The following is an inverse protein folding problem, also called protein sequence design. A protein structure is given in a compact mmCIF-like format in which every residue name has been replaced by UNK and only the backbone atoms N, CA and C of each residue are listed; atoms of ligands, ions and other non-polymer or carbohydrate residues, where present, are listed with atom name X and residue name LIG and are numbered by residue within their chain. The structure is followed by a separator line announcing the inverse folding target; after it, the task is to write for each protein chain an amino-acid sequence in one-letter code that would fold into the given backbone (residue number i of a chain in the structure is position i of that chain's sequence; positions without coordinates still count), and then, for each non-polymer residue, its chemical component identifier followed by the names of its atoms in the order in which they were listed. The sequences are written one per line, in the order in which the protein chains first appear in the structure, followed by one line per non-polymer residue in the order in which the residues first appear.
data_IF_506144381371
#
_entry.id   IF_506144381371
#
_cell.length_a   1.000
_cell.length_b   1.000
_cell.length_c   1.000
_cell.angle_alpha   90.00
_cell.angle_beta   90.00
_cell.angle_gamma   90.00
#
_symmetry.space_group_name_H-M   'P 1'
#
loop_
_entity.id
_entity.type
_entity.pdbx_description
1 polymer ?
#
# COMPACT_ATOMS: atom_id res chain seq x y z
N UNK A 1 6.80 2.02 1.05
CA UNK A 1 8.18 2.47 -0.02
C UNK A 1 7.48 2.13 -0.96
N UNK A 2 7.00 1.20 -1.96
CA UNK A 2 6.79 1.22 -3.28
C UNK A 2 5.26 2.33 -3.62
N UNK A 3 4.27 2.39 -2.73
CA UNK A 3 3.73 3.66 -2.80
C UNK A 3 3.54 4.95 -2.73
N UNK A 4 5.22 5.43 -1.92
CA UNK A 4 5.30 6.97 -1.72
C UNK A 4 6.73 6.99 -1.67
N UNK A 5 7.58 5.88 -2.56
CA UNK A 5 8.99 6.82 -2.29
C UNK A 5 10.00 7.91 -2.99
N UNK A 6 8.79 8.26 -3.77
CA UNK A 6 9.14 9.88 -4.36
C UNK A 6 8.52 11.11 -3.12
N UNK A 7 7.76 10.37 -2.57
CA UNK A 7 7.38 11.69 -1.24
C UNK A 7 8.48 12.56 -0.16
N UNK A 8 7.82 12.83 0.19
CA UNK A 8 8.63 13.69 1.42
C UNK A 8 8.60 12.75 2.45
N UNK A 9 8.99 12.62 3.90
CA UNK A 9 9.16 12.02 5.15
C UNK A 9 7.70 11.57 5.81
N UNK A 10 6.82 13.29 5.12
CA UNK A 10 5.67 13.36 5.92
C UNK A 10 4.53 12.53 5.41
N UNK A 11 4.69 12.78 3.66
CA UNK A 11 3.98 11.71 2.96
C UNK A 11 4.47 10.11 2.92
N UNK A 12 5.00 10.14 3.27
CA UNK A 12 5.28 8.23 3.29
C UNK A 12 4.22 8.44 4.79
N UNK A 13 5.13 8.86 5.80
CA UNK A 13 3.80 8.78 7.08
C UNK A 13 2.81 8.52 6.76
N UNK A 14 2.14 9.71 6.36
CA UNK A 14 0.65 9.95 5.90
C UNK A 14 0.43 8.47 5.26
N UNK A 15 1.01 7.97 4.12
CA UNK A 15 0.34 6.26 3.88
C UNK A 15 0.90 5.57 4.80
N UNK A 16 1.87 5.34 5.79
CA UNK A 16 1.79 4.44 6.95
C UNK A 16 0.70 4.66 7.57
N UNK A 17 0.32 5.70 7.74
CA UNK A 17 -0.99 6.09 8.31
C UNK A 17 -2.43 5.75 7.92
N UNK A 18 -2.29 5.42 6.83
CA UNK A 18 -3.65 5.26 6.76
C UNK A 18 -3.95 3.40 6.06
N UNK A 19 -2.51 2.95 6.78
CA UNK A 19 -2.32 1.67 6.78
C UNK A 19 -2.89 0.62 8.48
N UNK A 20 -2.72 1.98 8.98
CA UNK A 20 -2.89 1.26 10.37
C UNK A 20 -3.90 1.81 10.72
N UNK A 21 -4.40 3.18 10.43
CA UNK A 21 -5.87 3.58 10.12
C UNK A 21 -7.21 2.17 10.20
N UNK A 22 -6.53 1.49 8.84
CA UNK A 22 -7.10 0.71 8.25
C UNK A 22 -7.24 -0.88 9.00
N UNK A 23 -6.47 -1.01 9.53
CA UNK A 23 -6.16 -2.27 10.73
C UNK A 23 -6.74 -1.80 11.71
N UNK A 24 -6.66 -1.10 12.28
CA UNK A 24 -7.47 -0.19 13.49
C UNK A 24 -9.23 -0.13 13.35
N UNK A 25 -9.76 -0.46 12.14
CA UNK A 25 -11.01 -0.01 11.59
C UNK A 25 -11.67 -1.38 11.26
N UNK A 26 -12.40 -1.65 12.06
CA UNK A 26 -13.21 -3.13 11.65
C UNK A 26 -14.01 -3.11 10.63
N UNK A 27 -14.15 -2.66 9.54
CA UNK A 27 -14.24 -2.58 8.00
C UNK A 27 -13.38 -3.14 7.15
N UNK A 28 -11.81 -3.28 7.59
CA UNK A 28 -10.59 -3.55 6.97
C UNK A 28 -10.24 -4.95 7.88
N UNK A 29 -8.92 -5.64 7.13
CA UNK A 29 -8.37 -6.94 7.91
C UNK A 29 -7.38 -6.34 8.90
N UNK A 30 -7.55 -6.51 10.10
CA UNK A 30 -6.93 -6.93 11.42
C UNK A 30 -5.46 -6.76 11.72
N UNK A 31 -4.95 -7.20 10.13
CA UNK A 31 -3.47 -7.36 10.31
C UNK A 31 -2.67 -6.36 9.27
N UNK A 32 -1.51 -5.92 9.43
CA UNK A 32 -0.40 -5.25 8.47
C UNK A 32 -0.70 -6.20 7.20
N UNK A 33 -0.46 -6.86 7.09
CA UNK A 33 0.07 -8.01 6.29
C UNK A 33 -1.26 -8.48 5.42
N UNK A 34 -2.40 -8.50 5.91
CA UNK A 34 -3.41 -8.73 5.40
C UNK A 34 -4.17 -7.24 4.61
N UNK A 35 -4.20 -6.25 5.16
CA UNK A 35 -4.30 -5.41 4.76
C UNK A 35 -3.47 -4.48 3.37
N UNK A 36 -2.25 -4.89 3.78
CA UNK A 36 -1.37 -4.58 2.23
C UNK A 36 -1.74 -5.68 1.27
N UNK A 37 -1.82 -7.16 1.77
CA UNK A 37 -1.97 -7.69 0.46
C UNK A 37 -3.18 -7.61 0.18
N UNK A 38 -4.32 -7.34 0.76
CA UNK A 38 -5.79 -7.44 0.44
C UNK A 38 -5.87 -7.22 -1.60
N UNK A 39 -6.64 -7.54 -1.73
CA UNK A 39 -6.90 -8.10 -3.40
C UNK A 39 -7.93 -8.55 -3.09
N UNK A 40 -8.87 -8.99 -4.55
CA UNK A 40 -9.49 -10.36 -5.19
C UNK A 40 -8.54 -11.22 -5.39
N UNK A 41 -8.64 -12.34 -5.60
CA UNK A 41 -7.46 -13.54 -6.36
C UNK A 41 -8.01 -14.21 -7.28
N UNK A 42 -7.53 -15.16 -7.56
CA UNK A 42 -7.98 -15.98 -8.31
C UNK A 42 -7.11 -17.19 -8.48
N UNK A 43 -7.85 -18.37 -8.00
CA UNK A 43 -7.45 -19.68 -7.92
C UNK A 43 -6.29 -20.23 -9.64
N UNK A 44 -5.16 -20.73 -9.70
CA UNK A 44 -4.33 -21.27 -9.84
C UNK A 44 -4.75 -22.19 -10.82
N UNK A 45 -4.62 -22.70 -12.13
CA UNK A 45 -5.10 -23.47 -13.54
C UNK A 45 -4.85 -24.67 -13.01
N UNK A 46 -3.59 -24.77 -12.08
CA UNK A 46 -3.22 -26.35 -12.11
C UNK A 46 -3.95 -26.91 -10.92
N UNK A 47 -4.59 -26.03 -9.50
CA UNK A 47 -5.18 -26.82 -8.97
C UNK A 47 -6.51 -26.54 -8.95
N UNK A 48 -7.10 -25.78 -10.04
CA UNK A 48 -8.27 -26.12 -10.50
C UNK A 48 -8.87 -27.02 -11.28
N UNK A 49 -7.73 -27.51 -11.83
CA UNK A 49 -8.40 -28.75 -12.43
C UNK A 49 -8.50 -30.16 -11.52
N UNK A 50 -8.26 -30.10 -10.40
CA UNK A 50 -7.84 -31.22 -9.52
C UNK A 50 -9.33 -31.11 -8.71
N UNK A 51 -10.64 -31.41 -9.03
CA UNK A 51 -12.01 -31.15 -8.05
C UNK A 51 -11.97 -31.31 -7.00
N UNK A 52 -10.58 -32.56 -6.22
CA UNK A 52 -10.98 -32.93 -4.95
C UNK A 52 -9.86 -32.41 -4.01
N UNK A 53 -9.01 -31.68 -4.59
CA UNK A 53 -8.80 -31.13 -3.55
C UNK A 53 -9.25 -30.11 -2.45
N UNK A 54 -8.52 -29.96 -1.42
CA UNK A 54 -8.97 -30.05 0.05
C UNK A 54 -8.31 -28.11 -0.70
N UNK A 55 -9.26 -27.03 0.41
CA UNK A 55 -9.07 -25.66 -0.06
C UNK A 55 -7.72 -25.28 0.65
N UNK A 56 -6.88 -26.13 1.53
CA UNK A 56 -5.80 -25.74 1.58
C UNK A 56 -5.02 -25.74 1.14
N UNK A 57 -5.41 -26.89 0.18
CA UNK A 57 -4.39 -27.88 -1.16
C UNK A 57 -4.64 -26.91 -2.25
N UNK A 58 -5.19 -25.58 -2.54
CA UNK A 58 -5.71 -24.59 -3.79
C UNK A 58 -4.86 -23.89 -3.67
N UNK A 59 -3.94 -23.44 -4.51
CA UNK A 59 -3.24 -22.06 -5.00
C UNK A 59 -3.69 -21.01 -5.23
N UNK A 60 -3.85 -19.76 -4.33
CA UNK A 60 -4.19 -18.39 -4.81
C UNK A 60 -3.71 -17.41 -5.39
N UNK A 61 -3.77 -16.63 -6.34
CA UNK A 61 -3.02 -15.59 -6.78
C UNK A 61 -3.47 -14.34 -6.77
N UNK A 62 -2.93 -13.30 -6.64
CA UNK A 62 -3.59 -11.93 -6.91
C UNK A 62 -4.23 -11.82 -8.18
N UNK A 63 -5.62 -10.91 -8.40
CA UNK A 63 -5.91 -10.61 -9.81
C UNK A 63 -5.00 -9.26 -9.97
N UNK A 64 -4.43 -8.94 -11.20
CA UNK A 64 -3.48 -8.23 -11.54
C UNK A 64 -3.83 -7.06 -11.39
N UNK A 65 -3.68 -5.75 -11.33
CA UNK A 65 -4.01 -4.47 -11.30
C UNK A 65 -5.29 -4.47 -10.77
N UNK A 66 -5.25 -5.18 -9.61
CA UNK A 66 -6.72 -4.74 -8.42
C UNK A 66 -6.23 -4.95 -7.10
N UNK A 67 -5.11 -4.99 -6.58
CA UNK A 67 -5.13 -4.91 -5.46
C UNK A 67 -5.66 -3.78 -5.02
N UNK A 68 -5.65 -3.94 -3.68
CA UNK A 68 -5.51 -2.05 -2.87
C UNK A 68 -4.07 -1.37 -2.51
N UNK A 69 -2.92 -1.97 -3.06
CA UNK A 69 -1.93 -1.51 -3.00
C UNK A 69 -1.03 -2.21 -3.89
N UNK A 70 -0.81 -1.48 -5.28
CA UNK A 70 -0.77 -1.33 -6.53
C UNK A 70 0.11 -2.56 -6.83
N UNK A 71 1.46 -2.00 -6.22
CA UNK A 71 2.49 -2.86 -6.29
C UNK A 71 2.64 -4.17 -5.73
N UNK A 72 1.99 -4.46 -5.38
CA UNK A 72 1.65 -6.38 -4.60
C UNK A 72 1.03 -6.99 -6.16
N UNK A 73 0.09 -6.62 -6.96
CA UNK A 73 -0.41 -7.57 -8.01
C UNK A 73 -0.29 -6.56 -9.39
N UNK A 74 0.39 -5.50 -9.63
CA UNK A 74 0.98 -5.03 -10.95
C UNK A 74 2.02 -5.93 -11.85
N UNK A 75 2.66 -6.72 -11.65
CA UNK A 75 3.14 -8.19 -11.84
C UNK A 75 4.94 -7.65 -11.93
N UNK A 76 5.34 -6.19 -11.88
CA UNK A 76 6.24 -5.42 -11.64
C UNK A 76 7.65 -6.58 -10.80
N UNK A 77 8.95 -6.60 -10.70
CA UNK A 77 9.86 -7.06 -10.05
C UNK A 77 9.88 -5.89 -8.87
N UNK A 78 9.89 -6.71 -7.77
CA UNK A 78 9.79 -5.58 -6.49
C UNK A 78 11.42 -5.13 -5.92
N UNK A 79 12.41 -4.69 -7.24
CA UNK A 79 13.02 -3.94 -7.12
C UNK A 79 13.46 -2.22 -6.46
N UNK A 80 14.28 -2.54 -5.26
CA UNK A 80 14.77 -1.63 -4.50
C UNK A 80 15.97 -0.72 -4.47
N UNK A 81 16.76 -1.11 -4.89
CA UNK A 81 17.81 -0.63 -5.36
C UNK A 81 17.99 -0.60 -6.89
N UNK A 82 17.16 0.01 -8.06
CA UNK A 82 17.73 0.20 -8.90
C UNK A 82 17.54 1.66 -9.84
N UNK A 83 18.67 1.95 -10.69
CA UNK A 83 18.69 2.48 -11.34
C UNK A 83 17.65 2.79 -12.82
N UNK A 84 16.85 3.73 -12.48
CA UNK A 84 15.93 4.33 -13.58
C UNK A 84 16.02 5.20 -14.29
N UNK A 85 16.60 5.39 -15.36
CA UNK A 85 17.52 6.33 -16.52
C UNK A 85 16.05 7.40 -16.88
N UNK A 86 14.84 6.74 -17.11
CA UNK A 86 13.97 7.06 -17.97
C UNK A 86 13.14 8.29 -16.51
N UNK A 87 13.45 7.75 -14.85
CA UNK A 87 12.75 8.52 -14.26
C UNK A 87 13.61 9.07 -13.58
N UNK A 88 15.15 9.37 -13.51
CA UNK A 88 16.22 10.16 -13.21
C UNK A 88 15.65 10.00 -11.59
N UNK A 89 16.15 8.42 -10.90
CA UNK A 89 15.50 7.80 -9.92
C UNK A 89 16.91 6.78 -9.70
N UNK A 90 17.96 7.49 -8.54
CA UNK A 90 19.48 6.95 -8.59
C UNK A 90 19.37 5.83 -7.62
N UNK A 91 20.37 4.85 -7.47
CA UNK A 91 20.43 4.08 -6.40
C UNK A 91 20.31 4.66 -4.86
N UNK A 92 21.02 5.80 -4.43
CA UNK A 92 21.20 6.00 -3.35
C UNK A 92 19.75 6.49 -3.21
N UNK A 93 18.90 7.66 -4.10
CA UNK A 93 17.89 7.97 -3.75
C UNK A 93 16.80 7.03 -3.31
N UNK A 94 17.05 5.96 -3.80
CA UNK A 94 16.00 4.72 -3.43
C UNK A 94 16.76 4.00 -2.29
N UNK A 95 18.19 4.10 -2.10
CA UNK A 95 18.52 3.40 -0.92
C UNK A 95 17.82 4.59 0.47
N UNK A 96 17.70 5.41 0.20
CA UNK A 96 17.21 6.63 1.45
C UNK A 96 15.78 6.26 1.79
N UNK A 97 15.19 6.39 0.40
CA UNK A 97 13.77 6.18 0.87
C UNK A 97 13.12 5.26 1.15
N UNK A 98 13.81 3.66 0.86
CA UNK A 98 13.84 2.54 1.65
C UNK A 98 13.95 2.48 3.05
N UNK A 99 15.66 3.30 3.53
CA UNK A 99 15.50 3.61 5.05
C UNK A 99 14.77 4.34 5.72
N UNK A 100 14.12 5.21 5.16
CA UNK A 100 13.09 6.56 5.93
C UNK A 100 11.80 5.32 5.86
N UNK A 101 11.39 4.67 4.96
CA UNK A 101 10.16 3.74 5.08
C UNK A 101 10.03 2.27 6.01
N UNK A 102 11.32 1.98 5.83
CA UNK A 102 11.59 0.85 7.27
C UNK A 102 11.65 1.77 8.40
N UNK A 103 11.95 2.86 8.68
CA UNK A 103 11.75 3.49 9.84
C UNK A 103 10.55 4.12 10.55
N UNK A 104 10.07 4.57 9.53
CA UNK A 104 8.61 4.81 9.83
C UNK A 104 7.66 3.62 9.39
N UNK A 105 7.94 2.45 9.24
CA UNK A 105 7.09 0.97 9.62
C UNK A 105 7.39 0.60 10.87
N UNK A 106 8.99 1.06 11.07
CA UNK A 106 8.83 0.25 12.57
C UNK A 106 8.23 1.16 13.90
N UNK A 107 8.29 2.38 13.72
CA UNK A 107 7.15 3.32 14.52
C UNK A 107 5.86 3.04 14.30
N UNK A 108 5.11 3.16 13.28
CA UNK A 108 4.29 2.78 13.13
C UNK A 108 3.74 1.62 13.64
N UNK A 109 4.52 0.28 13.46
CA UNK A 109 4.28 -0.88 14.03
C UNK A 109 4.85 -1.23 15.78
N UNK A 110 5.64 -0.21 16.25
CA UNK A 110 5.80 -0.60 17.50
C UNK A 110 5.95 0.26 18.55
N UNK A 111 5.56 1.71 18.00
CA UNK A 111 5.87 2.48 18.91
C UNK A 111 4.17 2.94 19.00
N UNK A 112 3.88 3.02 17.80
CA UNK A 112 1.88 3.34 17.85
C UNK A 112 2.01 5.26 17.43
N UNK A 113 0.74 5.50 18.06
CA UNK A 113 0.47 6.90 17.89
C UNK A 113 1.76 7.92 18.39
N UNK A 114 2.68 7.72 19.59
CA UNK A 114 3.30 7.87 20.53
C UNK A 114 4.52 8.79 19.61
N UNK A 115 4.58 8.44 18.66
CA UNK A 115 6.25 8.93 17.87
C UNK A 115 5.72 9.53 16.78
N UNK A 116 4.90 8.50 15.65
CA UNK A 116 4.01 9.03 14.54
C UNK A 116 2.04 9.19 15.05
N UNK A 117 2.48 10.85 14.93
CA UNK A 117 0.94 10.95 15.13
C UNK A 117 -0.09 11.30 13.51
N UNK A 118 -1.28 10.76 13.43
CA UNK A 118 -1.84 10.34 12.26
C UNK A 118 -2.13 12.12 11.71
N UNK A 119 -1.30 12.53 10.83
CA UNK A 119 -1.39 13.40 10.04
C UNK A 119 -1.91 13.09 9.24
N UNK A 120 -3.06 12.13 9.25
CA UNK A 120 -4.30 11.90 7.64
C UNK A 120 -5.64 12.17 8.99
N UNK A 121 -5.91 12.55 10.15
CA UNK A 121 -7.30 12.49 10.45
C UNK A 121 -7.78 11.56 10.34
N UNK A 122 -7.65 9.72 10.72
CA UNK A 122 -8.12 8.65 10.53
C UNK A 122 -8.30 8.33 8.85
N UNK A 123 -7.37 8.45 7.97
CA UNK A 123 -7.74 8.74 6.90
C UNK A 123 -7.82 7.41 6.17
N UNK A 124 -8.27 6.36 5.38
CA UNK A 124 -8.30 5.05 5.27
C UNK A 124 -8.57 4.50 3.45
N UNK A 125 -8.58 6.05 2.89
CA UNK A 125 -8.27 6.18 1.52
C UNK A 125 -7.23 6.69 0.76
N UNK A 126 -6.58 6.54 -0.02
CA UNK A 126 -5.81 7.86 -0.88
C UNK A 126 -5.87 7.91 -2.05
N UNK A 127 -5.20 8.21 -2.92
CA UNK A 127 -4.94 8.19 -4.56
C UNK A 127 -3.96 9.37 -4.39
N UNK A 128 -3.15 9.16 -6.00
CA UNK A 128 -2.12 9.93 -6.56
C UNK A 128 -3.11 11.03 -7.49
N UNK A 129 -3.12 12.18 -6.71
CA UNK A 129 -4.57 13.54 -7.72
C UNK A 129 -3.54 13.48 -8.90
N UNK A 130 -2.67 13.83 -8.92
CA UNK A 130 -1.39 13.87 -10.07
C UNK A 130 -1.76 12.61 -11.40
N UNK A 131 -1.97 11.79 -10.80
CA UNK A 131 -2.03 10.55 -11.72
C UNK A 131 -3.55 10.10 -12.06
N UNK A 132 -4.73 10.15 -11.38
CA UNK A 132 -5.73 9.62 -11.33
C UNK A 132 -6.77 10.30 -10.38
N UNK A 133 -8.08 10.38 -10.97
CA UNK A 133 -9.22 10.96 -9.99
C UNK A 133 -10.00 9.33 -9.89
N UNK A 134 -10.05 8.90 -8.84
CA UNK A 134 -10.80 7.20 -8.85
C UNK A 134 -11.90 7.32 -8.88
N UNK A 135 -13.16 6.43 -9.81
CA UNK A 135 -14.72 6.92 -9.17
C UNK A 135 -15.16 6.95 -8.12
N UNK A 136 -14.44 6.58 -6.92
CA UNK A 136 -14.90 6.17 -5.68
C UNK A 136 -14.97 7.14 -4.81
N UNK A 137 -13.75 8.27 -5.12
CA UNK A 137 -13.55 9.60 -4.70
C UNK A 137 -14.82 10.15 -4.11
N UNK A 138 -15.66 10.64 -4.60
CA UNK A 138 -16.66 11.11 -5.10
C UNK A 138 -17.78 10.59 -3.90
N UNK A 139 -18.15 9.12 -3.29
CA UNK A 139 -18.71 8.51 -2.28
C UNK A 139 -17.70 9.04 -1.05
N UNK A 140 -16.42 9.74 -0.99
CA UNK A 140 -16.15 9.79 0.47
C UNK A 140 -15.87 10.81 1.04
N UNK A 141 -16.00 11.33 2.19
CA UNK A 141 -15.30 12.41 2.99
C UNK A 141 -13.51 12.73 2.37
N UNK A 142 -13.55 13.66 2.25
CA UNK A 142 -12.18 14.36 1.50
C UNK A 142 -11.66 14.92 3.10
N UNK A 143 -10.68 14.65 3.44
CA UNK A 143 -9.61 15.00 4.83
C UNK A 143 -8.98 16.05 4.13
N UNK A 144 -8.27 16.15 2.81
CA UNK A 144 -7.26 16.83 2.81
C UNK A 144 -6.03 16.37 1.60
N UNK A 145 -4.95 17.03 1.21
CA UNK A 145 -3.55 16.86 0.21
C UNK A 145 -2.56 16.57 1.42
N UNK A 146 -1.42 15.88 0.53
CA UNK A 146 -0.59 15.79 1.56
C UNK A 146 0.67 15.51 -0.06
N UNK A 147 1.84 15.92 -0.05
CA UNK A 147 2.05 15.59 -0.65
C UNK A 147 1.66 15.66 -2.72
N UNK A 148 1.66 14.36 -2.98
CA UNK A 148 1.03 14.13 -4.47
C UNK A 148 -0.08 13.36 -4.37
N UNK A 149 -0.58 12.92 -2.87
CA UNK A 149 -1.34 12.00 -2.77
C UNK A 149 -2.89 13.21 -1.56
N UNK A 150 -4.06 12.86 -2.31
CA UNK A 150 -5.34 13.48 -1.52
C UNK A 150 -5.83 11.84 -0.59
N UNK A 151 -6.31 12.22 0.53
CA UNK A 151 -6.45 11.50 1.82
C UNK A 151 -8.04 11.86 1.91
N UNK A 152 -8.75 10.37 2.45
CA UNK A 152 -10.25 10.14 2.28
C UNK A 152 -10.44 9.48 3.39
N UNK A 153 -12.03 9.63 3.77
CA UNK A 153 -12.39 8.52 4.98
C UNK A 153 -13.86 8.07 4.52
#
# INVERSE_FOLDING_TARGET
YFEARAESYGGKAAVGNVTRNRVEDSRWPSTYCEVVMQGPVRESWKTKQHKDLADSERVYYPKKHRCKFSWYCDGQKDVIWANYEKTGQTIEGNARAWRESVQLAIYILEVGTMMIKDNTHGATFYYAHNLVYPHWADSKEYIGVLGNHTFMK
#
